data_IF_041928691845
#
_entry.id   IF_041928691845
#
_cell.length_a   1.000
_cell.length_b   1.000
_cell.length_c   1.000
_cell.angle_alpha   90.00
_cell.angle_beta   90.00
_cell.angle_gamma   90.00
#
_symmetry.space_group_name_H-M   'P 1'
#
loop_
_entity.id
_entity.type
_entity.pdbx_description
1 polymer ?
#
# COMPACT_ATOMS: atom_id res chain seq x y z
N UNK A 1 12.13 -46.58 17.06
CA UNK A 1 11.71 -45.06 17.05
C UNK A 1 13.15 -44.36 16.84
N UNK A 2 13.54 -43.37 16.29
CA UNK A 2 14.59 -42.88 16.22
C UNK A 2 14.21 -41.32 15.51
N UNK A 3 14.48 -40.31 16.37
CA UNK A 3 14.04 -38.79 16.31
C UNK A 3 15.57 -38.58 15.59
N UNK A 4 15.26 -37.09 14.63
CA UNK A 4 16.61 -36.54 14.77
C UNK A 4 15.33 -34.98 14.56
N UNK A 5 14.98 -34.65 14.81
CA UNK A 5 14.98 -33.12 15.25
C UNK A 5 16.52 -32.23 14.98
N UNK A 6 16.45 -31.54 13.71
CA UNK A 6 17.13 -30.56 13.52
C UNK A 6 16.63 -29.20 13.77
N UNK A 7 17.46 -27.93 14.54
CA UNK A 7 17.75 -27.11 15.29
C UNK A 7 17.54 -26.21 14.00
N UNK A 8 17.24 -24.73 14.00
CA UNK A 8 17.71 -23.78 12.78
C UNK A 8 17.44 -22.36 13.53
N UNK A 9 17.82 -21.86 14.27
CA UNK A 9 18.03 -21.08 15.32
C UNK A 9 17.91 -19.35 14.48
N UNK A 10 16.85 -18.86 14.21
CA UNK A 10 17.00 -17.60 13.48
C UNK A 10 16.88 -16.54 14.18
N UNK A 11 18.35 -15.70 14.88
CA UNK A 11 18.72 -15.14 15.78
C UNK A 11 18.22 -13.52 14.96
N UNK A 12 17.24 -12.63 15.91
CA UNK A 12 16.76 -11.06 14.94
C UNK A 12 17.45 -10.03 16.43
N UNK A 13 18.90 -9.97 15.94
CA UNK A 13 19.55 -8.69 16.76
C UNK A 13 18.45 -7.95 16.11
N UNK A 14 17.87 -6.95 17.93
CA UNK A 14 17.10 -5.42 17.36
C UNK A 14 18.90 -4.30 17.69
N UNK A 15 19.06 -4.06 16.41
CA UNK A 15 19.57 -2.60 16.99
C UNK A 15 18.95 -1.88 17.46
N UNK A 16 19.03 -1.07 18.58
CA UNK A 16 18.58 0.14 18.89
C UNK A 16 19.87 1.13 18.75
N UNK A 17 19.87 2.47 17.85
CA UNK A 17 21.00 3.23 17.72
C UNK A 17 20.20 4.73 18.65
N UNK A 18 20.18 4.83 19.98
CA UNK A 18 20.62 5.75 20.36
C UNK A 18 21.72 6.79 20.26
N UNK A 19 21.29 7.60 18.89
CA UNK A 19 22.23 8.79 18.92
C UNK A 19 21.31 10.32 19.32
N UNK A 20 22.09 10.57 20.67
CA UNK A 20 22.07 12.20 20.53
C UNK A 20 22.27 12.65 22.26
N UNK A 21 23.61 12.46 21.92
CA UNK A 21 24.72 13.94 22.83
C UNK A 21 24.47 14.36 24.20
N UNK A 22 25.16 13.25 25.36
CA UNK A 22 25.38 13.89 26.41
C UNK A 22 26.29 15.04 25.87
N UNK A 23 25.75 16.25 26.44
CA UNK A 23 27.13 17.66 26.84
C UNK A 23 26.40 17.86 28.32
N UNK A 24 27.32 17.49 29.40
CA UNK A 24 28.28 18.46 30.32
C UNK A 24 29.56 17.75 31.16
N UNK A 25 30.13 18.76 31.15
CA UNK A 25 31.26 18.27 32.07
C UNK A 25 31.37 18.89 33.73
N UNK A 26 31.38 18.04 34.84
CA UNK A 26 32.16 18.27 35.96
C UNK A 26 32.01 19.46 36.40
N UNK A 27 31.72 19.86 37.53
CA UNK A 27 32.11 21.38 38.52
C UNK A 27 30.72 21.22 39.73
N UNK A 28 31.41 21.29 41.30
CA UNK A 28 32.81 20.83 41.65
C UNK A 28 32.42 20.57 42.97
N UNK A 29 33.60 20.76 44.12
CA UNK A 29 33.64 20.45 45.42
C UNK A 29 33.04 21.22 46.81
N UNK A 30 32.41 20.36 47.23
CA UNK A 30 32.18 20.46 48.96
C UNK A 30 32.63 22.29 49.60
N UNK A 31 31.97 22.82 50.40
CA UNK A 31 32.28 23.36 51.98
C UNK A 31 31.36 23.79 52.58
N UNK A 32 31.83 23.94 53.95
CA UNK A 32 31.22 23.97 54.86
C UNK A 32 30.60 25.32 55.01
N UNK A 33 29.87 25.16 56.31
CA UNK A 33 28.72 26.05 57.30
C UNK A 33 27.88 27.18 56.80
N UNK A 34 26.42 26.94 57.66
CA UNK A 34 26.21 28.27 58.81
C UNK A 34 26.35 29.34 57.99
N UNK A 35 24.66 30.00 58.18
CA UNK A 35 24.32 30.35 59.20
C UNK A 35 22.63 30.17 59.18
N UNK A 36 21.97 29.86 60.09
CA UNK A 36 20.26 30.30 59.79
C UNK A 36 20.38 31.04 60.74
N UNK A 37 19.48 32.67 60.51
CA UNK A 37 18.55 33.14 61.30
C UNK A 37 17.40 34.03 60.96
N UNK A 38 16.45 33.69 61.46
CA UNK A 38 15.28 34.56 61.45
C UNK A 38 14.68 35.64 60.53
N UNK A 39 13.63 35.68 59.51
CA UNK A 39 12.32 36.47 59.38
C UNK A 39 11.36 35.65 59.83
N UNK A 40 10.71 36.45 60.72
CA UNK A 40 8.86 35.65 61.38
C UNK A 40 7.75 36.56 60.98
N UNK A 41 7.55 36.17 60.04
CA UNK A 41 6.57 36.57 59.38
C UNK A 41 4.94 35.77 59.65
N UNK A 42 4.21 35.72 60.82
CA UNK A 42 2.66 35.71 60.87
C UNK A 42 1.92 36.42 60.44
N UNK A 43 1.54 35.92 59.46
CA UNK A 43 1.06 36.65 58.59
C UNK A 43 -0.21 35.35 57.77
N UNK A 44 -1.54 35.42 58.01
CA UNK A 44 -2.69 35.03 57.61
C UNK A 44 -2.98 33.54 56.98
N UNK A 45 -3.15 32.52 57.86
CA UNK A 45 -4.28 31.73 57.53
C UNK A 45 -5.36 32.21 56.00
N UNK A 46 -4.54 31.60 54.90
CA UNK A 46 -5.71 31.99 53.65
C UNK A 46 -5.84 30.61 53.32
N UNK A 47 -7.18 30.17 53.14
CA UNK A 47 -7.67 29.24 52.18
C UNK A 47 -6.13 27.94 51.52
N UNK A 48 -6.14 26.83 52.55
CA UNK A 48 -5.98 25.78 51.87
C UNK A 48 -6.73 24.85 51.57
N UNK A 49 -7.72 25.56 50.70
CA UNK A 49 -9.34 25.11 50.09
C UNK A 49 -9.79 24.87 49.04
N UNK A 50 -8.84 25.46 47.86
CA UNK A 50 -9.06 25.59 46.96
C UNK A 50 -7.89 25.07 45.49
N UNK A 51 -7.46 23.99 45.78
CA UNK A 51 -7.23 22.79 45.17
C UNK A 51 -8.32 21.65 45.01
N UNK A 52 -9.05 21.94 44.10
CA UNK A 52 -10.09 20.56 43.54
C UNK A 52 -9.01 20.00 43.33
N UNK A 53 -8.90 18.66 43.43
CA UNK A 53 -8.01 16.77 43.04
C UNK A 53 -9.20 16.82 42.48
N UNK A 54 -8.90 17.55 41.44
CA UNK A 54 -9.10 17.16 39.64
C UNK A 54 -7.96 15.81 39.21
N UNK A 55 -7.84 14.71 40.00
CA UNK A 55 -7.45 13.83 39.63
C UNK A 55 -7.81 12.80 38.63
N UNK A 56 -7.66 13.00 37.93
CA UNK A 56 -8.23 12.33 36.42
C UNK A 56 -8.10 10.59 37.30
N UNK A 57 -9.60 10.10 37.24
CA UNK A 57 -9.91 9.04 37.92
C UNK A 57 -9.16 7.76 37.20
N UNK A 58 -8.75 6.70 37.61
CA UNK A 58 -8.61 5.91 37.22
C UNK A 58 -8.84 5.57 35.38
N UNK A 59 -8.31 5.81 34.21
CA UNK A 59 -8.71 5.78 32.78
C UNK A 59 -8.98 4.59 32.63
N UNK A 60 -9.48 3.55 32.43
CA UNK A 60 -10.17 2.71 32.20
C UNK A 60 -10.03 2.37 30.48
N UNK A 61 -8.92 1.79 29.96
CA UNK A 61 -9.15 1.60 28.62
C UNK A 61 -10.13 1.66 27.94
N UNK A 62 -10.93 2.37 26.94
CA UNK A 62 -11.84 2.28 26.32
C UNK A 62 -12.04 1.49 25.30
N UNK A 63 -12.71 0.58 25.81
CA UNK A 63 -12.69 -1.51 24.80
C UNK A 63 -11.53 -1.95 24.74
N UNK A 64 -11.48 -2.97 25.38
CA UNK A 64 -9.84 -3.82 25.34
C UNK A 64 -10.21 -5.10 24.01
N UNK A 65 -11.71 -5.04 23.56
CA UNK A 65 -11.42 -5.43 22.02
C UNK A 65 -11.86 -5.50 20.96
N UNK A 66 -11.27 -5.56 19.67
CA UNK A 66 -11.29 -4.98 18.71
C UNK A 66 -11.72 -6.06 18.14
N UNK A 67 -13.49 -5.52 17.79
CA UNK A 67 -14.27 -6.30 17.33
C UNK A 67 -14.52 -6.67 15.61
N UNK A 68 -15.02 -7.36 15.20
CA UNK A 68 -14.96 -8.04 13.89
C UNK A 68 -15.71 -7.04 12.61
N UNK A 69 -16.08 -5.89 13.22
CA UNK A 69 -16.65 -4.99 12.61
C UNK A 69 -15.65 -4.31 11.25
N UNK A 70 -14.57 -4.53 11.31
CA UNK A 70 -13.44 -4.92 10.20
C UNK A 70 -13.70 -5.68 9.41
N UNK A 71 -13.57 -6.53 9.44
CA UNK A 71 -14.32 -7.81 8.33
C UNK A 71 -15.61 -7.80 7.96
N UNK A 72 -16.96 -7.70 8.78
CA UNK A 72 -18.06 -7.41 8.54
C UNK A 72 -18.12 -6.10 7.18
N UNK A 73 -17.40 -4.58 7.90
CA UNK A 73 -17.17 -3.70 6.76
C UNK A 73 -16.53 -4.20 4.91
N UNK A 74 -15.45 -5.23 5.43
CA UNK A 74 -14.69 -5.43 3.93
C UNK A 74 -15.58 -5.91 3.13
N UNK A 75 -16.43 -7.37 3.90
CA UNK A 75 -17.27 -7.95 3.00
C UNK A 75 -18.31 -7.59 2.76
N UNK A 76 -18.73 -6.36 3.20
CA UNK A 76 -19.89 -5.93 2.45
C UNK A 76 -20.24 -5.54 0.92
N UNK A 77 -21.41 -6.02 0.24
CA UNK A 77 -21.60 -5.70 -1.19
C UNK A 77 -20.96 -4.51 -2.21
N UNK A 78 -21.42 -3.61 -0.95
CA UNK A 78 -20.30 -2.03 -1.66
C UNK A 78 -19.62 -1.67 -1.11
N UNK A 79 -18.25 -2.68 -1.15
CA UNK A 79 -17.03 -2.80 -1.12
C UNK A 79 -16.39 -3.52 -1.70
N UNK A 80 -17.38 -4.39 -2.44
CA UNK A 80 -16.36 -5.55 -3.46
C UNK A 80 -15.91 -5.30 -4.56
N UNK A 81 -14.66 -5.44 -4.84
CA UNK A 81 -14.06 -5.76 -5.79
C UNK A 81 -13.95 -6.60 -6.76
N UNK A 82 -14.10 -6.10 -8.21
CA UNK A 82 -14.19 -6.95 -9.05
C UNK A 82 -13.47 -8.71 -9.15
N UNK A 83 -14.21 -9.14 -9.62
CA UNK A 83 -13.55 -11.07 -9.44
C UNK A 83 -13.31 -11.43 -10.69
N UNK A 84 -12.47 -12.55 -10.67
CA UNK A 84 -11.61 -13.01 -11.49
C UNK A 84 -11.62 -13.23 -12.69
N UNK A 85 -12.85 -14.07 -12.93
CA UNK A 85 -13.91 -14.25 -14.29
C UNK A 85 -14.15 -12.72 -14.68
N UNK A 86 -14.77 -12.06 -14.12
CA UNK A 86 -15.17 -10.42 -14.57
C UNK A 86 -13.44 -9.91 -15.10
N UNK A 87 -12.16 -10.04 -14.51
CA UNK A 87 -11.38 -9.76 -15.09
C UNK A 87 -10.47 -10.52 -15.98
N UNK A 88 -11.32 -11.62 -16.43
CA UNK A 88 -10.88 -12.32 -17.57
C UNK A 88 -11.32 -12.19 -18.76
N UNK A 89 -12.92 -11.66 -18.77
CA UNK A 89 -13.43 -11.18 -19.78
C UNK A 89 -12.87 -10.10 -20.22
N UNK A 90 -12.31 -9.11 -19.21
CA UNK A 90 -11.96 -7.52 -19.48
C UNK A 90 -10.35 -7.74 -20.33
N UNK A 91 -9.55 -9.00 -19.96
CA UNK A 91 -8.39 -9.35 -20.58
C UNK A 91 -8.60 -9.82 -21.91
N UNK A 92 -9.73 -9.66 -22.79
CA UNK A 92 -9.71 -10.21 -23.87
C UNK A 92 -9.40 -9.14 -24.91
N UNK A 93 -8.96 -8.92 -25.75
CA UNK A 93 -8.45 -7.87 -26.56
C UNK A 93 -9.31 -6.46 -27.11
N UNK A 94 -10.26 -6.64 -27.59
CA UNK A 94 -11.41 -6.06 -27.58
C UNK A 94 -11.73 -4.88 -26.78
N UNK A 95 -11.93 -5.86 -25.31
CA UNK A 95 -11.85 -4.63 -23.69
C UNK A 95 -11.05 -4.34 -23.55
N UNK A 96 -9.58 -5.04 -23.40
CA UNK A 96 -8.30 -4.92 -23.51
C UNK A 96 -7.90 -3.07 -23.65
N UNK A 97 -8.65 -2.91 -25.06
CA UNK A 97 -8.57 -1.86 -25.75
C UNK A 97 -9.06 -0.61 -25.44
N UNK A 98 -10.26 -1.19 -25.05
CA UNK A 98 -11.12 -0.10 -24.53
C UNK A 98 -10.79 0.40 -23.47
N UNK A 99 -10.24 -0.63 -22.08
CA UNK A 99 -10.11 -0.45 -20.64
C UNK A 99 -8.83 0.70 -20.84
N UNK A 100 -8.16 0.24 -21.80
CA UNK A 100 -6.62 0.88 -22.10
C UNK A 100 -7.10 2.05 -22.58
N UNK A 101 -8.12 2.69 -23.52
CA UNK A 101 -7.92 3.69 -24.27
C UNK A 101 -9.20 4.68 -23.79
N UNK A 102 -9.49 4.91 -22.44
CA UNK A 102 -10.52 5.29 -22.09
C UNK A 102 -10.59 7.01 -22.16
N UNK A 103 -11.53 7.10 -22.41
CA UNK A 103 -11.75 8.45 -22.11
C UNK A 103 -11.93 9.87 -21.07
N UNK A 104 -11.03 10.53 -20.99
CA UNK A 104 -10.57 11.07 -19.66
C UNK A 104 -12.06 11.37 -19.08
N UNK A 105 -11.37 10.94 -17.67
CA UNK A 105 -12.82 10.86 -16.72
C UNK A 105 -12.06 12.13 -15.22
N UNK A 106 -13.02 13.00 -15.08
CA UNK A 106 -12.54 13.60 -13.77
C UNK A 106 -12.54 12.96 -12.54
N UNK A 107 -13.72 12.59 -12.31
CA UNK A 107 -14.37 11.18 -10.97
C UNK A 107 -13.27 10.20 -10.82
N UNK A 108 -12.01 10.29 -11.72
CA UNK A 108 -11.16 8.84 -11.41
C UNK A 108 -9.77 9.28 -11.25
N UNK A 109 -9.28 8.79 -10.33
CA UNK A 109 -7.72 9.18 -10.27
C UNK A 109 -6.85 8.86 -11.36
N UNK A 110 -6.04 10.12 -11.80
CA UNK A 110 -5.29 10.20 -12.87
C UNK A 110 -6.19 9.94 -14.28
N UNK A 111 -7.50 10.63 -13.86
CA UNK A 111 -8.32 10.64 -15.18
C UNK A 111 -8.86 9.94 -15.87
N UNK A 112 -8.68 8.70 -15.28
CA UNK A 112 -8.80 7.50 -15.44
C UNK A 112 -7.64 6.55 -16.50
N UNK A 113 -6.99 7.33 -16.94
CA UNK A 113 -5.34 7.12 -17.78
C UNK A 113 -5.20 6.09 -17.69
N UNK A 114 -4.11 6.17 -16.57
CA UNK A 114 -3.48 5.27 -16.13
C UNK A 114 -4.31 3.82 -15.22
N UNK A 115 -4.83 2.68 -16.21
CA UNK A 115 -5.49 1.83 -15.85
C UNK A 115 -4.92 0.50 -15.72
N UNK A 116 -4.80 -0.30 -14.26
CA UNK A 116 -4.09 -1.89 -14.51
C UNK A 116 -5.88 -2.86 -14.55
N UNK A 117 -5.39 -3.52 -16.00
CA UNK A 117 -6.61 -4.60 -16.12
C UNK A 117 -6.18 -5.35 -14.94
N UNK A 118 -5.64 -5.87 -14.52
CA UNK A 118 -5.19 -7.36 -14.09
C UNK A 118 -5.90 -7.17 -12.45
N UNK A 119 -5.51 -5.89 -11.68
CA UNK A 119 -6.44 -5.62 -10.74
C UNK A 119 -7.13 -4.50 -10.37
N UNK A 120 -7.72 -4.56 -11.80
CA UNK A 120 -9.01 -3.55 -11.75
C UNK A 120 -9.20 -2.39 -11.35
N UNK A 121 -7.81 -1.35 -11.36
CA UNK A 121 -7.35 -0.25 -10.35
C UNK A 121 -7.04 0.95 -11.13
N UNK A 122 -7.29 2.27 -11.07
CA UNK A 122 -6.51 2.99 -11.34
C UNK A 122 -5.46 3.97 -10.40
N UNK A 123 -4.70 4.59 -11.31
CA UNK A 123 -3.30 5.31 -10.64
C UNK A 123 -3.56 6.74 -11.00
N UNK A 124 -2.62 7.34 -10.28
CA UNK A 124 -2.40 8.37 -10.56
C UNK A 124 -1.57 9.19 -11.42
N UNK A 125 -0.80 7.77 -11.79
CA UNK A 125 0.62 8.49 -12.90
C UNK A 125 1.32 7.02 -13.37
N UNK A 126 1.95 7.30 -13.96
CA UNK A 126 2.44 5.59 -14.69
C UNK A 126 4.04 5.77 -14.14
N UNK A 127 4.42 6.00 -13.28
CA UNK A 127 5.51 5.96 -12.48
C UNK A 127 4.97 4.73 -11.19
N UNK A 128 3.45 5.52 -10.65
CA UNK A 128 3.20 4.74 -9.75
C UNK A 128 2.78 3.10 -10.27
N UNK A 129 1.85 3.52 -11.55
CA UNK A 129 1.74 2.01 -12.45
C UNK A 129 2.59 0.96 -12.51
N UNK A 130 4.14 1.52 -12.72
CA UNK A 130 5.48 0.76 -12.95
C UNK A 130 5.88 0.21 -11.36
N UNK A 131 5.78 0.66 -10.53
CA UNK A 131 5.51 -0.20 -9.25
C UNK A 131 5.03 -0.64 -8.32
N UNK A 132 3.60 -0.56 -9.22
CA UNK A 132 2.62 -1.22 -9.18
C UNK A 132 2.56 -3.08 -9.61
N UNK A 133 3.12 -2.89 -10.86
CA UNK A 133 3.71 -4.17 -11.51
C UNK A 133 4.97 -4.64 -10.28
N UNK A 134 5.61 -3.80 -10.11
CA UNK A 134 6.74 -4.68 -9.02
C UNK A 134 6.24 -5.29 -8.02
N UNK A 135 4.96 -5.04 -7.39
CA UNK A 135 4.46 -5.25 -6.16
C UNK A 135 3.85 -7.01 -6.27
N UNK A 136 4.22 -7.27 -4.77
CA UNK A 136 3.66 -8.83 -4.77
C UNK A 136 2.39 -8.86 -4.67
N UNK A 137 1.38 -7.92 -4.53
CA UNK A 137 -0.14 -8.48 -5.05
C UNK A 137 -0.60 -8.31 -6.44
N UNK A 138 0.60 -7.24 -7.25
CA UNK A 138 0.11 -7.79 -8.67
C UNK A 138 0.74 -9.15 -9.20
N UNK A 139 1.58 -9.15 -9.03
CA UNK A 139 2.38 -10.97 -8.71
C UNK A 139 1.64 -11.98 -8.29
N UNK A 140 0.70 -11.94 -7.33
CA UNK A 140 -0.45 -12.94 -7.19
C UNK A 140 -1.31 -12.54 -7.80
N UNK A 141 -1.98 -12.02 -8.25
CA UNK A 141 -2.98 -11.43 -9.21
C UNK A 141 -2.79 -12.45 -10.49
N UNK A 142 -1.30 -11.92 -11.28
CA UNK A 142 -0.95 -13.08 -12.57
C UNK A 142 -1.17 -14.54 -11.97
N UNK A 143 -0.31 -15.04 -11.25
CA UNK A 143 -0.45 -16.14 -10.62
C UNK A 143 -2.00 -16.99 -10.73
N UNK A 144 -2.87 -15.93 -9.79
CA UNK A 144 -4.30 -16.30 -9.82
C UNK A 144 -5.20 -16.44 -11.39
N UNK A 145 -4.72 -15.24 -12.03
CA UNK A 145 -4.83 -15.51 -13.19
C UNK A 145 -4.81 -16.74 -14.39
N UNK A 146 -3.47 -16.99 -14.03
CA UNK A 146 -2.96 -18.24 -14.99
C UNK A 146 -3.82 -19.62 -14.61
N UNK A 147 -4.30 -19.64 -14.21
CA UNK A 147 -5.58 -21.17 -14.45
C UNK A 147 -6.80 -20.72 -14.71
N UNK A 148 -6.96 -21.38 -15.33
CA UNK A 148 -8.74 -21.02 -16.06
C UNK A 148 -9.71 -20.10 -14.68
N UNK A 149 -10.58 -19.68 -14.61
CA UNK A 149 -11.64 -19.33 -13.61
C UNK A 149 -12.59 -20.03 -13.72
N UNK A 150 -13.16 -20.75 -12.18
CA UNK A 150 -14.23 -21.53 -11.99
C UNK A 150 -15.52 -20.91 -12.70
N UNK A 151 -15.89 -21.77 -13.32
CA UNK A 151 -17.13 -21.79 -13.76
C UNK A 151 -18.44 -22.63 -13.26
N UNK A 152 -19.82 -22.15 -13.32
CA UNK A 152 -21.04 -23.01 -13.10
C UNK A 152 -20.73 -24.59 -13.71
N UNK A 153 -20.57 -24.32 -15.27
CA UNK A 153 -20.63 -25.92 -15.66
C UNK A 153 -19.37 -27.31 -14.36
N UNK A 154 -18.36 -26.19 -14.25
CA UNK A 154 -17.20 -27.08 -13.17
C UNK A 154 -18.26 -27.36 -12.26
N UNK A 155 -18.80 -26.40 -11.63
CA UNK A 155 -19.63 -26.99 -10.26
C UNK A 155 -20.42 -27.90 -10.37
N UNK A 156 -21.49 -27.97 -11.35
CA UNK A 156 -22.66 -29.03 -11.73
C UNK A 156 -21.49 -30.48 -12.23
N UNK A 157 -20.79 -30.00 -12.97
CA UNK A 157 -19.82 -31.78 -13.16
C UNK A 157 -19.48 -31.89 -11.84
N UNK A 158 -18.83 -31.22 -10.79
CA UNK A 158 -18.67 -31.82 -9.23
C UNK A 158 -19.71 -32.71 -8.72
N UNK A 159 -20.73 -32.06 -9.01
CA UNK A 159 -22.12 -32.30 -8.62
C UNK A 159 -22.71 -33.77 -9.10
N UNK A 160 -21.75 -34.64 -10.20
CA UNK A 160 -22.22 -35.76 -10.74
C UNK A 160 -23.03 -35.23 -11.97
N UNK A 161 -23.25 -33.62 -12.33
CA UNK A 161 -23.52 -33.59 -13.85
C UNK A 161 -22.66 -33.17 -15.10
N UNK A 162 -22.10 -34.44 -15.61
CA UNK A 162 -21.16 -34.41 -16.48
C UNK A 162 -19.50 -35.08 -16.70
N UNK A 163 -18.71 -34.81 -17.13
CA UNK A 163 -17.58 -35.23 -16.85
C UNK A 163 -16.22 -34.37 -16.54
N UNK A 164 -15.51 -34.95 -15.80
CA UNK A 164 -14.32 -34.35 -15.05
C UNK A 164 -13.04 -33.86 -16.66
N UNK A 165 -12.76 -32.35 -16.31
CA UNK A 165 -12.15 -31.99 -17.32
C UNK A 165 -11.17 -31.29 -16.07
N UNK A 166 -9.70 -31.41 -16.73
CA UNK A 166 -8.82 -30.80 -15.66
C UNK A 166 -8.52 -29.03 -16.38
N UNK A 167 -7.96 -28.03 -15.29
CA UNK A 167 -8.34 -27.07 -15.28
C UNK A 167 -6.81 -26.80 -16.24
N UNK A 168 -7.08 -25.59 -17.12
CA UNK A 168 -5.44 -25.51 -18.26
C UNK A 168 -4.94 -24.36 -17.70
N UNK A 169 -3.69 -24.28 -17.57
CA UNK A 169 -2.74 -23.21 -17.40
C UNK A 169 -2.44 -22.54 -18.77
N UNK A 170 -2.38 -21.09 -18.71
CA UNK A 170 -2.30 -20.13 -19.51
C UNK A 170 -0.67 -19.07 -19.20
N UNK A 171 0.09 -18.93 -19.78
CA UNK A 171 0.90 -17.69 -19.70
C UNK A 171 0.64 -16.02 -19.75
N UNK A 172 0.23 -15.61 -19.04
CA UNK A 172 -0.71 -13.99 -19.38
C UNK A 172 1.26 -13.53 -19.40
N UNK A 173 0.65 -12.59 -19.97
CA UNK A 173 1.77 -11.24 -20.19
C UNK A 173 1.42 -10.39 -18.88
N UNK A 174 2.22 -9.38 -18.87
CA UNK A 174 1.42 -7.94 -18.03
C UNK A 174 1.37 -6.84 -19.24
N UNK A 175 0.99 -5.83 -19.10
CA UNK A 175 0.74 -4.81 -20.14
C UNK A 175 1.40 -4.24 -20.68
N UNK A 176 1.87 -4.61 -22.22
CA UNK A 176 3.23 -3.19 -22.11
C UNK A 176 2.98 -1.70 -22.31
N UNK A 177 3.68 -0.93 -21.29
CA UNK A 177 3.32 0.06 -21.28
C UNK A 177 3.39 0.95 -22.88
N UNK A 178 2.39 1.52 -22.81
CA UNK A 178 2.79 2.72 -23.89
C UNK A 178 4.08 4.01 -23.26
N UNK A 179 5.30 3.29 -23.26
CA UNK A 179 6.38 4.39 -23.84
C UNK A 179 5.97 4.68 -25.51
N UNK A 180 5.39 5.53 -25.95
CA UNK A 180 4.52 6.04 -26.88
C UNK A 180 6.48 6.08 -27.76
N UNK A 181 6.65 4.97 -28.49
CA UNK A 181 7.63 4.82 -29.79
C UNK A 181 7.63 6.29 -30.32
N UNK A 182 7.96 7.02 -30.49
CA UNK A 182 8.04 8.44 -30.84
C UNK A 182 8.87 8.47 -32.03
N UNK A 183 8.87 7.45 -33.22
CA UNK A 183 9.13 7.58 -34.24
C UNK A 183 9.44 9.18 -34.81
N UNK A 184 10.52 9.29 -34.72
CA UNK A 184 11.23 10.57 -35.15
C UNK A 184 10.41 10.62 -36.57
N UNK A 185 9.18 11.75 -37.05
CA UNK A 185 9.64 11.76 -38.24
C UNK A 185 10.68 11.89 -39.14
N UNK A 186 10.78 10.66 -40.57
CA UNK A 186 11.88 10.68 -41.14
C UNK A 186 11.86 11.60 -41.99
N UNK A 187 12.99 12.74 -41.80
CA UNK A 187 13.22 13.12 -42.43
C UNK A 187 12.01 14.36 -43.38
N UNK A 188 11.88 15.73 -43.30
CA UNK A 188 11.49 16.90 -44.46
C UNK A 188 12.58 16.81 -45.46
N UNK A 189 12.91 15.82 -46.07
CA UNK A 189 13.22 16.22 -47.63
C UNK A 189 11.93 16.80 -48.43
N UNK A 190 12.68 17.58 -49.49
CA UNK A 190 11.68 18.29 -50.54
C UNK A 190 11.13 19.54 -49.89
N UNK A 191 11.88 20.87 -49.60
CA UNK A 191 11.93 22.24 -49.60
C UNK A 191 13.08 22.63 -50.49
N UNK A 192 14.13 22.15 -50.49
CA UNK A 192 15.28 22.98 -51.18
C UNK A 192 15.79 22.69 -52.28
N UNK A 193 14.83 21.78 -52.99
CA UNK A 193 15.21 21.27 -54.10
C UNK A 193 14.70 21.70 -55.47
N UNK A 194 13.96 23.50 -55.03
CA UNK A 194 13.68 24.33 -56.28
C UNK A 194 14.71 25.87 -56.38
N UNK A 195 15.01 25.84 -57.61
CA UNK A 195 15.68 27.95 -57.44
C UNK A 195 17.37 27.62 -56.86
N UNK A 196 18.15 27.15 -58.00
CA UNK A 196 18.94 28.44 -58.59
C UNK A 196 19.21 27.88 -59.82
N UNK A 197 19.26 27.70 -60.92
CA UNK A 197 19.54 27.74 -62.00
C UNK A 197 19.99 28.89 -62.38
N UNK A 198 21.58 29.55 -62.33
CA UNK A 198 21.70 30.83 -62.95
C UNK A 198 23.17 30.82 -63.59
N UNK A 199 23.14 30.93 -65.07
CA UNK A 199 24.48 31.10 -65.48
C UNK A 199 24.76 29.97 -66.23
#
# INVERSE_FOLDING_TARGET
>A
MTRICRSGEGARRKKRANHLRLWYVVCWTSRRRQYCYYCRISFLRVSTDLLDEAMTGPQKKKKHHVGDTFYKRRYRTKYRARDIDEVDNDLKKENADRLLKQALDFDKPGEGQHYCIHCARYFLSDQVLQDHFRTKLHKKRIKELRLEPYTIEEAERAAGFGSYIAPKERVIATQPLNVEEYKEPEEVADICSLNIDLQ
#
